data_IF_939482629355
#
_entry.id   IF_939482629355
#
_cell.length_a   1.000
_cell.length_b   1.000
_cell.length_c   1.000
_cell.angle_alpha   90.00
_cell.angle_beta   90.00
_cell.angle_gamma   90.00
#
_symmetry.space_group_name_H-M   'P 1'
#
loop_
_entity.id
_entity.type
_entity.pdbx_description
1 polymer ?
#
# COMPACT_ATOMS: atom_id res chain seq x y z
N UNK A 1 -1.05 -23.70 12.85
CA UNK A 1 -0.56 -23.11 11.64
C UNK A 1 -0.06 -21.43 11.74
N UNK A 2 1.20 -21.89 10.99
CA UNK A 2 2.47 -21.11 11.02
C UNK A 2 2.23 -20.11 9.74
N UNK A 3 1.57 -19.08 10.29
CA UNK A 3 1.74 -17.40 9.46
C UNK A 3 3.60 -17.46 9.09
N UNK A 4 3.49 -17.01 7.81
CA UNK A 4 4.96 -16.85 6.99
C UNK A 4 5.38 -15.35 7.96
N UNK A 5 6.15 -15.84 9.42
CA UNK A 5 7.16 -15.05 9.89
C UNK A 5 8.22 -14.53 8.62
N UNK A 6 8.66 -13.62 8.44
CA UNK A 6 9.81 -13.59 7.80
C UNK A 6 11.25 -14.22 8.71
N UNK A 7 11.54 -15.48 8.07
CA UNK A 7 12.87 -16.20 8.63
C UNK A 7 13.93 -15.51 9.15
N UNK A 8 13.77 -14.10 8.52
CA UNK A 8 15.15 -12.72 8.72
C UNK A 8 14.27 -11.40 8.70
N UNK A 9 14.76 -10.78 9.24
CA UNK A 9 14.86 -9.49 8.90
C UNK A 9 15.46 -8.71 7.66
N UNK A 10 16.51 -9.83 7.32
CA UNK A 10 16.79 -9.26 5.87
C UNK A 10 16.28 -9.33 4.39
N UNK A 11 15.00 -10.40 5.04
CA UNK A 11 14.40 -10.64 3.20
C UNK A 11 12.68 -9.88 3.55
N UNK A 12 12.36 -8.91 4.68
CA UNK A 12 11.62 -7.81 4.70
C UNK A 12 12.76 -6.99 3.95
N UNK A 13 14.06 -6.59 4.14
CA UNK A 13 14.65 -5.02 3.90
C UNK A 13 14.42 -5.42 2.43
N UNK A 14 14.73 -6.39 2.01
CA UNK A 14 14.80 -6.92 0.43
C UNK A 14 13.26 -6.58 -0.32
N UNK A 15 12.31 -7.04 0.22
CA UNK A 15 10.92 -6.87 -0.05
C UNK A 15 10.50 -5.44 -0.46
N UNK A 16 10.99 -4.44 1.04
CA UNK A 16 10.59 -3.28 0.89
C UNK A 16 11.17 -2.20 -0.17
N UNK A 17 12.94 -2.65 -0.13
CA UNK A 17 13.04 -1.90 -0.88
C UNK A 17 13.38 -2.17 -2.14
N UNK A 18 12.59 -3.21 -2.95
CA UNK A 18 12.23 -3.83 -4.09
C UNK A 18 10.98 -3.01 -4.59
N UNK A 19 10.02 -3.26 -3.85
CA UNK A 19 9.08 -2.25 -3.80
C UNK A 19 9.05 -0.94 -4.43
N UNK A 20 10.23 -0.24 -2.90
CA UNK A 20 10.35 1.17 -3.41
C UNK A 20 11.28 1.37 -5.06
N UNK A 21 12.12 0.60 -5.03
CA UNK A 21 13.08 0.34 -6.45
C UNK A 21 12.02 0.51 -7.65
N UNK A 22 10.95 -0.40 -7.95
CA UNK A 22 10.62 -0.77 -8.85
C UNK A 22 8.96 -0.25 -8.87
N UNK A 23 8.42 -0.31 -7.76
CA UNK A 23 7.13 -0.18 -8.04
C UNK A 23 7.30 1.62 -6.97
N UNK A 24 5.66 1.72 -6.35
CA UNK A 24 5.90 3.25 -6.09
C UNK A 24 6.47 3.36 -4.74
N UNK A 25 6.31 2.36 -3.83
CA UNK A 25 6.70 2.47 -1.95
C UNK A 25 4.89 2.58 -1.58
N UNK A 26 3.74 3.47 -1.94
CA UNK A 26 2.61 3.82 -1.54
C UNK A 26 2.14 3.10 -0.47
N UNK A 27 2.12 1.49 -0.48
CA UNK A 27 1.30 0.49 0.15
C UNK A 27 1.98 0.54 1.50
N UNK A 28 4.48 0.24 1.28
CA UNK A 28 4.75 0.71 2.79
C UNK A 28 4.77 1.98 3.54
N UNK A 29 4.43 3.44 3.03
CA UNK A 29 3.89 4.99 3.39
C UNK A 29 2.45 4.57 3.81
N UNK A 30 1.56 3.87 3.09
CA UNK A 30 0.23 3.58 3.80
C UNK A 30 0.28 2.87 5.19
N UNK A 31 1.35 2.32 5.03
CA UNK A 31 1.25 0.95 6.33
C UNK A 31 2.34 1.96 7.66
N UNK A 32 2.96 2.84 7.22
CA UNK A 32 3.96 3.63 8.29
C UNK A 32 2.66 4.95 8.80
N UNK A 33 1.81 5.38 7.87
CA UNK A 33 0.60 5.89 8.32
C UNK A 33 -0.17 5.28 9.49
N UNK A 34 -0.62 4.49 8.75
CA UNK A 34 -1.43 3.57 10.07
C UNK A 34 -0.79 2.96 11.54
N UNK A 35 0.87 2.62 11.34
CA UNK A 35 0.83 1.83 12.44
C UNK A 35 1.04 3.36 12.94
N UNK A 36 1.41 4.82 12.89
CA UNK A 36 1.42 5.80 13.89
C UNK A 36 0.34 6.00 14.45
N UNK A 37 -0.57 5.69 13.55
CA UNK A 37 -2.28 6.48 14.16
C UNK A 37 -3.04 5.17 14.84
N UNK A 38 -2.98 3.75 14.79
CA UNK A 38 -3.10 2.60 15.01
C UNK A 38 -2.64 1.69 15.53
N UNK A 39 -1.03 1.78 15.25
CA UNK A 39 -0.44 0.61 16.11
C UNK A 39 -0.86 -0.59 15.86
N UNK A 40 -1.17 -1.29 14.34
CA UNK A 40 -1.79 -2.40 14.15
C UNK A 40 -0.66 -3.86 13.80
N UNK A 41 -0.47 -4.49 14.19
CA UNK A 41 0.63 -5.84 14.52
C UNK A 41 0.08 -6.87 13.75
N UNK A 42 -1.24 -7.29 13.05
CA UNK A 42 -2.02 -7.92 12.80
C UNK A 42 -2.23 -7.59 10.61
N UNK A 43 -1.62 -8.67 9.91
CA UNK A 43 -1.46 -8.06 8.20
C UNK A 43 -3.19 -8.13 7.87
N UNK A 44 -4.09 -8.83 8.22
CA UNK A 44 -5.24 -8.60 7.73
C UNK A 44 -5.98 -7.54 8.03
N UNK A 45 -5.78 -7.25 9.42
CA UNK A 45 -6.19 -5.63 9.83
C UNK A 45 -5.71 -4.75 9.42
N UNK A 46 -3.88 -4.88 8.94
CA UNK A 46 -3.43 -3.92 7.68
C UNK A 46 -3.78 -3.82 6.91
N UNK A 47 -4.27 -5.14 6.03
CA UNK A 47 -4.78 -5.16 4.40
C UNK A 47 -5.83 -4.29 4.92
N UNK A 48 -6.87 -4.34 5.30
CA UNK A 48 -8.34 -3.52 5.45
C UNK A 48 -8.16 -2.04 5.70
N UNK A 49 -7.04 -1.65 6.30
CA UNK A 49 -6.43 -0.42 7.12
C UNK A 49 -5.79 0.27 5.72
N UNK A 50 -5.42 -0.41 4.62
CA UNK A 50 -4.29 -0.21 3.34
C UNK A 50 -5.24 0.25 2.46
N UNK A 51 -5.95 -0.87 2.44
CA UNK A 51 -7.16 -1.16 1.44
C UNK A 51 -8.33 0.45 1.38
N UNK A 52 -8.47 0.51 2.51
CA UNK A 52 -9.51 1.93 2.73
C UNK A 52 -8.93 3.09 2.48
N UNK A 53 -7.53 3.23 2.81
CA UNK A 53 -6.53 4.59 2.55
C UNK A 53 -6.36 4.65 1.46
N UNK A 54 -5.51 3.67 0.33
CA UNK A 54 -5.04 4.48 -0.67
C UNK A 54 -5.84 3.41 -1.93
N UNK A 55 -7.05 2.63 -1.63
CA UNK A 55 -7.66 1.90 -2.57
C UNK A 55 -6.84 0.52 -3.32
N UNK A 56 -8.09 -0.50 -3.62
CA UNK A 56 -7.35 -1.59 -4.31
C UNK A 56 -6.19 -1.40 -5.30
N UNK A 57 -5.93 -0.57 -6.25
CA UNK A 57 -5.21 -0.03 -7.21
C UNK A 57 -3.92 -0.21 -6.38
N UNK A 58 -3.91 0.56 -5.81
CA UNK A 58 -2.60 0.78 -4.94
C UNK A 58 -2.14 0.00 -4.22
N UNK A 59 -3.18 -0.73 -3.42
CA UNK A 59 -2.91 -2.32 -2.67
C UNK A 59 -2.33 -2.49 -2.94
N UNK A 60 -2.32 -3.37 -4.81
CA UNK A 60 -1.87 -4.67 -5.16
C UNK A 60 -0.53 -3.85 -6.60
N UNK A 61 -0.81 -2.69 -6.91
CA UNK A 61 0.24 -2.54 -7.94
C UNK A 61 1.33 -3.10 -8.07
N UNK A 62 2.67 -3.95 -6.95
CA UNK A 62 3.59 -4.50 -7.00
C UNK A 62 3.28 -6.27 -7.12
N UNK A 63 1.73 -6.61 -7.04
CA UNK A 63 1.57 -8.15 -7.57
C UNK A 63 0.95 -8.52 -8.64
N UNK A 64 0.93 -9.48 -8.76
CA UNK A 64 0.40 -10.10 -10.21
C UNK A 64 -0.91 -10.68 -9.47
N UNK A 65 -2.24 -9.71 -10.08
CA UNK A 65 -3.57 -9.83 -9.35
C UNK A 65 -4.54 -9.21 -10.55
N UNK A 66 -5.78 -9.40 -10.84
CA UNK A 66 -6.01 -8.73 -11.64
C UNK A 66 -6.69 -7.60 -10.97
N UNK A 67 -6.51 -6.64 -9.96
CA UNK A 67 -6.86 -5.21 -9.30
C UNK A 67 -5.19 -4.47 -9.85
N UNK A 68 -4.14 -5.03 -10.05
CA UNK A 68 -3.38 -4.01 -10.19
C UNK A 68 -3.16 -3.64 -11.94
N UNK A 69 -3.78 -3.01 -11.99
CA UNK A 69 -4.29 -2.02 -13.75
C UNK A 69 -2.82 -2.04 -14.26
N UNK A 70 -2.00 -1.38 -13.52
CA UNK A 70 -0.62 -1.31 -14.57
C UNK A 70 0.54 -2.16 -14.02
N UNK A 71 0.56 -3.58 -14.68
CA UNK A 71 1.91 -4.28 -13.95
C UNK A 71 2.82 -3.82 -14.38
N UNK A 72 4.32 -3.59 -13.99
CA UNK A 72 5.45 -3.66 -14.45
C UNK A 72 5.94 -4.74 -14.45
N UNK A 73 7.23 -4.89 -14.67
CA UNK A 73 8.34 -5.83 -15.12
C UNK A 73 8.54 -6.51 -13.50
N UNK A 74 8.18 -5.79 -12.62
CA UNK A 74 8.71 -6.19 -11.03
C UNK A 74 7.07 -6.79 -10.22
N UNK A 75 6.98 -8.28 -10.15
CA UNK A 75 5.77 -8.55 -9.49
C UNK A 75 6.49 -9.30 -8.41
N UNK A 76 6.06 -8.88 -7.17
CA UNK A 76 6.46 -9.69 -5.64
C UNK A 76 6.03 -11.15 -5.63
N UNK A 77 4.59 -11.20 -6.05
CA UNK A 77 4.00 -12.42 -6.22
C UNK A 77 2.36 -12.52 -6.79
N UNK A 78 2.16 -13.80 -6.88
CA UNK A 78 0.59 -13.80 -7.28
C UNK A 78 -0.12 -13.78 -5.56
N UNK A 79 -1.32 -12.52 -6.92
CA UNK A 79 -2.26 -12.86 -5.18
C UNK A 79 -2.34 -12.00 -4.44
N UNK A 80 -2.15 -11.80 -3.07
CA UNK A 80 -2.57 -10.93 -2.12
C UNK A 80 -1.35 -10.17 -1.46
N UNK A 81 -1.19 -9.11 -0.96
CA UNK A 81 0.18 -8.49 -0.60
C UNK A 81 0.61 -8.79 0.35
N UNK A 82 -0.24 -9.83 1.12
CA UNK A 82 0.32 -10.40 2.74
C UNK A 82 1.99 -10.74 2.55
N UNK A 83 2.67 -10.51 1.92
CA UNK A 83 4.55 -10.98 1.95
C UNK A 83 4.44 -9.58 2.58
N UNK A 84 4.18 -8.52 1.57
CA UNK A 84 4.98 -7.27 1.85
C UNK A 84 4.18 -6.73 3.30
N UNK A 85 3.07 -7.00 3.32
CA UNK A 85 2.53 -6.43 4.60
C UNK A 85 3.57 -7.31 6.44
N UNK A 86 3.44 -8.55 6.28
CA UNK A 86 4.55 -8.81 7.18
C UNK A 86 5.47 -8.23 7.30
N UNK A 87 6.08 -7.82 5.96
CA UNK A 87 7.35 -7.60 6.05
C UNK A 87 7.53 -6.04 6.55
N UNK A 88 6.74 -5.45 6.60
CA UNK A 88 5.91 -4.01 6.90
C UNK A 88 6.18 -4.46 8.76
N UNK A 89 5.61 -5.21 9.65
CA UNK A 89 5.18 -5.54 10.62
C UNK A 89 6.34 -5.95 10.79
N UNK A 90 7.15 -6.62 10.34
CA UNK A 90 8.39 -7.22 11.19
C UNK A 90 8.98 -5.83 11.29
N UNK A 91 9.43 -4.91 10.15
CA UNK A 91 10.62 -3.96 10.48
C UNK A 91 10.53 -2.51 10.87
N UNK A 92 8.55 -2.71 11.14
CA UNK A 92 8.28 -1.44 12.29
C UNK A 92 8.48 -2.39 13.27
N UNK A 93 8.54 -3.41 14.16
CA UNK A 93 9.46 -4.08 15.54
C UNK A 93 10.38 -3.90 15.57
N UNK A 94 10.94 -3.59 14.59
CA UNK A 94 12.77 -3.87 14.68
C UNK A 94 12.98 -2.69 14.55
N UNK A 95 12.53 -1.40 13.46
CA UNK A 95 13.18 0.24 13.27
C UNK A 95 12.43 0.99 13.74
N UNK A 96 11.09 0.57 14.36
CA UNK A 96 10.02 1.94 15.05
C UNK A 96 9.68 2.70 14.26
N UNK A 97 9.41 3.90 14.66
CA UNK A 97 9.15 4.66 13.90
C UNK A 97 9.78 5.41 12.57
N UNK A 98 11.11 4.63 12.52
CA UNK A 98 11.77 5.13 11.19
C UNK A 98 12.49 3.91 10.26
N UNK A 99 11.89 3.11 10.29
CA UNK A 99 11.61 1.87 9.99
C UNK A 99 11.63 1.98 8.17
N UNK A 100 10.76 2.82 7.89
CA UNK A 100 11.17 3.04 6.29
C UNK A 100 12.26 3.20 5.90
N UNK A 101 12.78 4.71 6.68
CA UNK A 101 14.07 5.19 6.77
C UNK A 101 15.06 4.49 6.77
N UNK A 102 15.32 3.69 7.85
CA UNK A 102 16.28 2.66 7.97
C UNK A 102 16.69 1.16 7.06
N UNK A 103 15.16 0.66 6.97
CA UNK A 103 15.35 -0.20 6.13
C UNK A 103 16.07 -0.23 4.64
N UNK A 104 15.09 1.20 4.13
CA UNK A 104 15.74 1.79 2.89
C UNK A 104 17.04 1.78 2.70
N UNK A 105 17.54 2.57 3.59
CA UNK A 105 18.70 3.11 3.67
C UNK A 105 20.14 1.70 3.49
N UNK A 106 19.33 0.39 4.51
CA UNK A 106 20.34 -0.61 4.59
C UNK A 106 20.25 -1.40 3.11
N UNK A 107 18.49 -1.55 2.27
CA UNK A 107 18.38 -1.96 0.81
C UNK A 107 19.52 -1.23 0.09
N UNK A 108 19.35 0.18 0.34
CA UNK A 108 20.34 0.92 -0.71
C UNK A 108 22.06 0.52 -0.84
N UNK A 109 22.22 0.11 0.50
CA UNK A 109 23.38 0.33 1.02
C UNK A 109 23.84 -1.38 0.35
N UNK A 110 22.88 -2.03 0.44
CA UNK A 110 23.49 -3.69 0.77
C UNK A 110 22.82 -4.76 -0.38
N UNK A 111 21.47 -4.01 -0.98
CA UNK A 111 21.07 -5.17 -1.42
C UNK A 111 20.60 -4.47 -3.32
N UNK A 112 20.75 -2.88 -2.97
CA UNK A 112 19.89 -2.36 -4.33
C UNK A 112 21.20 -2.23 -5.56
N UNK A 113 20.38 -1.84 -6.17
CA UNK A 113 21.89 -1.34 -7.22
C UNK A 113 22.77 -0.63 -7.61
N UNK A 114 24.11 -0.63 -8.29
CA UNK A 114 24.81 0.00 -7.99
C UNK A 114 24.49 1.66 -7.97
N UNK A 115 23.53 2.16 -8.56
CA UNK A 115 23.17 3.57 -8.85
C UNK A 115 23.00 4.02 -6.95
N UNK A 116 22.22 2.90 -6.60
CA UNK A 116 21.40 3.43 -5.06
C UNK A 116 23.07 3.13 -4.40
N UNK A 117 23.47 2.35 -4.28
CA UNK A 117 25.06 2.01 -3.12
C UNK A 117 26.26 3.47 -3.11
N UNK A 118 26.38 3.72 -4.21
CA UNK A 118 27.29 5.03 -4.65
C UNK A 118 27.23 6.20 -2.95
N UNK A 119 24.96 6.44 -2.89
CA UNK A 119 25.24 7.39 -2.34
C UNK A 119 23.78 6.77 -1.40
N UNK A 120 23.88 5.79 -0.35
CA UNK A 120 22.72 4.87 -0.17
C UNK A 120 21.87 5.71 0.85
N UNK A 121 22.14 6.56 1.34
CA UNK A 121 21.09 6.98 2.29
C UNK A 121 20.09 8.22 1.65
N UNK A 122 21.08 9.46 1.00
CA UNK A 122 20.43 10.16 -0.16
C UNK A 122 19.28 9.35 -1.04
N UNK A 123 19.98 7.91 -1.45
CA UNK A 123 19.29 7.82 -2.94
C UNK A 123 17.85 6.71 -2.22
N UNK A 124 18.27 6.98 -1.24
CA UNK A 124 16.67 6.44 0.02
C UNK A 124 15.64 7.17 0.29
N UNK A 125 16.19 8.34 0.70
CA UNK A 125 15.55 9.27 1.34
C UNK A 125 14.61 10.35 -0.17
N UNK A 126 15.62 9.98 -1.25
CA UNK A 126 15.09 10.76 -2.45
C UNK A 126 13.93 9.61 -3.47
N UNK A 127 13.77 8.23 -3.13
CA UNK A 127 13.04 7.13 -3.02
C UNK A 127 11.66 7.44 -2.36
N UNK A 128 12.32 7.63 -1.09
CA UNK A 128 10.92 8.30 0.08
C UNK A 128 9.91 9.52 0.12
N UNK A 129 10.81 10.13 -0.63
CA UNK A 129 9.98 11.37 -1.35
C UNK A 129 8.83 11.17 -1.98
N UNK A 130 9.80 10.86 -3.57
CA UNK A 130 9.21 10.24 -4.90
C UNK A 130 7.71 8.73 -4.15
N UNK A 131 7.76 8.31 -3.14
CA UNK A 131 6.71 7.81 -2.97
C UNK A 131 6.09 8.55 -2.12
N UNK A 132 5.65 9.64 -1.19
CA UNK A 132 4.89 10.30 -0.60
C UNK A 132 4.09 11.21 -1.60
N UNK A 133 4.77 11.85 -2.49
CA UNK A 133 3.97 12.44 -3.67
C UNK A 133 2.98 11.45 -4.38
N UNK A 134 3.54 10.14 -4.70
CA UNK A 134 2.44 9.50 -5.19
C UNK A 134 1.41 8.59 -4.12
N UNK A 135 1.54 8.51 -2.88
CA UNK A 135 1.15 8.27 -1.78
C UNK A 135 -0.20 9.33 -1.56
N UNK A 136 0.20 10.99 -1.64
CA UNK A 136 -0.98 11.58 -1.71
C UNK A 136 -2.00 11.30 -2.82
N UNK A 137 -1.23 11.59 -3.63
CA UNK A 137 -1.49 10.97 -5.29
C UNK A 137 -3.47 10.00 -5.22
N UNK A 138 -2.73 8.88 -4.24
CA UNK A 138 -3.36 7.59 -4.07
C UNK A 138 -4.69 7.83 -2.92
N UNK A 139 -4.26 8.71 -1.99
CA UNK A 139 -5.12 9.05 -1.20
C UNK A 139 -6.46 9.69 -1.47
N UNK A 140 -6.05 11.39 -2.49
CA UNK A 140 -7.09 11.93 -2.97
C UNK A 140 -7.66 10.89 -4.24
N UNK A 141 -6.93 10.10 -4.76
CA UNK A 141 -7.97 9.47 -5.60
C UNK A 141 -8.99 8.41 -4.54
N UNK A 142 -8.59 7.86 -3.90
CA UNK A 142 -9.71 7.19 -2.93
C UNK A 142 -10.54 7.82 -2.78
N UNK A 143 -10.57 9.41 -2.36
CA UNK A 143 -11.30 9.88 -1.26
C UNK A 143 -12.41 10.33 -2.61
N UNK A 144 -11.78 10.56 -3.80
CA UNK A 144 -13.10 11.05 -5.17
C UNK A 144 -13.74 10.05 -5.64
N UNK A 145 -12.93 8.88 -5.50
CA UNK A 145 -13.78 7.87 -5.55
C UNK A 145 -14.47 7.35 -4.72
N UNK A 146 -15.01 7.73 -3.62
CA UNK A 146 -15.80 7.17 -2.50
C UNK A 146 -16.59 8.41 -2.25
N UNK A 147 -16.63 9.66 -2.28
CA UNK A 147 -17.23 10.89 -3.17
C UNK A 147 -18.56 10.47 -4.19
N UNK A 148 -18.21 9.88 -5.18
CA UNK A 148 -18.70 9.56 -6.50
C UNK A 148 -19.25 8.68 -6.63
N UNK A 149 -19.29 7.63 -5.46
CA UNK A 149 -19.99 6.19 -5.40
C UNK A 149 -20.97 6.48 -4.35
N UNK A 150 -20.64 7.23 -3.27
CA UNK A 150 -21.81 8.23 -2.36
C UNK A 150 -23.05 8.89 -2.87
N UNK A 151 -22.87 9.82 -3.90
CA UNK A 151 -23.16 10.44 -4.83
C UNK A 151 -24.11 9.65 -5.96
N UNK A 152 -23.72 8.36 -6.47
CA UNK A 152 -24.42 7.68 -7.13
C UNK A 152 -25.55 6.86 -6.75
N UNK A 153 -25.18 6.20 -5.22
CA UNK A 153 -25.65 5.47 -4.48
C UNK A 153 -27.09 6.63 -3.73
N UNK A 154 -26.75 7.85 -3.30
CA UNK A 154 -28.42 8.73 -3.32
C UNK A 154 -29.46 9.11 -4.78
N UNK A 155 -28.66 9.06 -5.87
CA UNK A 155 -28.84 9.25 -6.63
C UNK A 155 -29.93 7.57 -7.53
N UNK A 156 -29.54 6.78 -7.07
CA UNK A 156 -29.91 5.46 -6.94
C UNK A 156 -31.23 5.29 -6.01
N UNK A 157 -31.11 5.50 -4.58
CA UNK A 157 -32.13 5.74 -3.48
C UNK A 157 -33.55 6.58 -3.92
N UNK A 158 -33.04 8.17 -4.50
CA UNK A 158 -33.40 8.82 -5.10
C UNK A 158 -35.05 8.05 -6.31
N UNK A 159 -34.00 7.85 -7.28
CA UNK A 159 -34.68 7.52 -8.70
C UNK A 159 -35.63 6.30 -7.68
N UNK A 160 -35.35 5.06 -6.97
CA UNK A 160 -36.09 3.43 -6.68
C UNK A 160 -37.00 4.57 -5.78
N UNK A 161 -36.71 5.50 -5.18
CA UNK A 161 -38.03 6.18 -3.94
C UNK A 161 -38.99 6.98 -5.15
N UNK A 162 -38.78 7.72 -6.31
CA UNK A 162 -39.21 8.22 -7.03
C UNK A 162 -40.09 7.48 -7.57
N UNK A 163 -39.70 6.43 -8.42
CA UNK A 163 -40.38 4.84 -9.42
C UNK A 163 -41.29 4.16 -8.40
N UNK A 164 -41.04 4.32 -6.69
CA UNK A 164 -42.35 3.65 -6.21
C UNK A 164 -43.12 4.34 -5.86
N UNK A 165 -43.18 6.60 -6.14
CA UNK A 165 -44.26 6.89 -5.77
C UNK A 165 -45.24 7.08 -7.04
N UNK A 166 -45.01 6.53 -8.14
CA UNK A 166 -45.29 6.43 -9.67
C UNK A 166 -47.00 5.31 -9.70
N UNK A 167 -46.53 4.22 -9.17
CA UNK A 167 -47.63 3.72 -9.41
C UNK A 167 -48.93 3.67 -8.83
N UNK A 168 -50.10 4.57 -8.84
CA UNK A 168 -51.02 4.34 -8.78
C UNK A 168 -52.26 3.15 -9.13
N UNK A 169 -51.89 2.27 -8.43
CA UNK A 169 -52.84 0.94 -8.76
C UNK A 169 -54.02 1.46 -9.01
N UNK A 170 -54.58 1.11 -10.16
CA UNK A 170 -55.89 1.12 -10.85
C UNK A 170 -56.80 -0.32 -10.05
#
# INVERSE_FOLDING_TARGET
MNANHFADTRDAIIVLGKEFEFASGIRALAADHIFREKGIDDPDELFDACEELIGSVGLFESYDDALNTRPTDFVLGKGCPFLSLNAYIELAQVYRADWVKLALTEYAANYGSTKLRKHAPRNAEEMIDRARERFGDAVLLKVRTDIGKSLQGLSSSFNSALSLRGNPAI
#
